data_IF_148010832063
#
_entry.id   IF_148010832063
#
_cell.length_a   1.000
_cell.length_b   1.000
_cell.length_c   1.000
_cell.angle_alpha   90.00
_cell.angle_beta   90.00
_cell.angle_gamma   90.00
#
_symmetry.space_group_name_H-M   'P 1'
#
loop_
_entity.id
_entity.type
_entity.pdbx_description
1 polymer ?
#
# COMPACT_ATOMS: atom_id res chain seq x y z
N UNK A 1 -32.47 -54.95 -31.60
CA UNK A 1 -32.11 -53.51 -31.55
C UNK A 1 -31.89 -53.15 -30.07
N UNK A 2 -30.40 -53.02 -29.98
CA UNK A 2 -30.04 -52.58 -28.29
C UNK A 2 -28.50 -52.77 -28.29
N UNK A 3 -27.90 -52.31 -27.15
CA UNK A 3 -26.42 -51.81 -26.67
C UNK A 3 -25.54 -51.55 -26.76
N UNK A 4 -26.01 -49.66 -26.49
CA UNK A 4 -25.10 -48.90 -26.81
C UNK A 4 -24.62 -47.63 -26.09
N UNK A 5 -24.61 -48.31 -24.94
CA UNK A 5 -24.97 -46.83 -23.91
C UNK A 5 -24.14 -47.42 -22.39
N UNK A 6 -22.59 -48.13 -22.16
CA UNK A 6 -22.33 -48.22 -20.94
C UNK A 6 -20.87 -48.28 -20.89
N UNK A 7 -20.50 -48.41 -21.98
CA UNK A 7 -18.34 -48.40 -22.00
C UNK A 7 -17.63 -47.36 -21.96
N UNK A 8 -18.29 -45.53 -22.06
CA UNK A 8 -17.55 -44.47 -21.92
C UNK A 8 -17.23 -44.33 -20.44
N UNK A 9 -17.82 -44.99 -18.93
CA UNK A 9 -17.67 -43.88 -18.03
C UNK A 9 -16.81 -44.95 -17.01
N UNK A 10 -16.03 -46.07 -17.67
CA UNK A 10 -15.24 -46.97 -16.55
C UNK A 10 -13.67 -46.32 -17.03
N UNK A 11 -13.31 -45.94 -17.87
CA UNK A 11 -12.07 -46.25 -18.40
C UNK A 11 -11.13 -44.66 -17.40
N UNK A 12 -11.81 -43.80 -16.87
CA UNK A 12 -11.34 -42.54 -16.09
C UNK A 12 -11.07 -43.02 -14.54
N UNK A 13 -11.60 -43.82 -13.86
CA UNK A 13 -11.42 -44.12 -12.43
C UNK A 13 -10.04 -44.93 -12.35
N UNK A 14 -9.53 -45.85 -13.22
CA UNK A 14 -8.37 -46.66 -12.75
C UNK A 14 -7.14 -45.93 -12.93
N UNK A 15 -7.03 -44.50 -13.94
CA UNK A 15 -5.87 -43.88 -13.98
C UNK A 15 -5.26 -43.01 -12.73
N UNK A 16 -6.25 -42.29 -11.62
CA UNK A 16 -6.65 -41.30 -11.17
C UNK A 16 -5.40 -42.22 -9.57
N UNK A 17 -6.06 -43.87 -9.57
CA UNK A 17 -5.40 -44.48 -8.74
C UNK A 17 -4.57 -45.00 -8.36
N UNK A 18 -3.64 -45.17 -9.44
CA UNK A 18 -1.84 -46.09 -9.47
C UNK A 18 -1.31 -44.76 -9.06
N UNK A 19 -1.15 -44.00 -9.24
CA UNK A 19 -0.14 -42.52 -9.42
C UNK A 19 -0.32 -42.08 -7.57
N UNK A 20 -0.37 -42.95 -6.82
CA UNK A 20 -0.75 -42.28 -5.34
C UNK A 20 -0.12 -43.43 -4.59
N UNK A 21 0.61 -44.65 -5.02
CA UNK A 21 1.07 -45.49 -3.88
C UNK A 21 2.30 -46.19 -4.33
N UNK A 22 3.71 -45.15 -5.00
CA UNK A 22 4.65 -44.77 -5.28
C UNK A 22 5.92 -44.24 -4.60
N UNK A 23 5.32 -43.37 -3.42
CA UNK A 23 6.33 -42.55 -2.81
C UNK A 23 6.36 -43.13 -1.37
N UNK A 24 6.06 -44.30 -1.05
CA UNK A 24 6.18 -44.80 0.27
C UNK A 24 7.43 -45.67 -0.34
N UNK A 25 8.67 -45.11 0.86
CA UNK A 25 10.03 -45.61 1.15
C UNK A 25 10.93 -45.75 0.03
N UNK A 26 12.12 -44.40 -0.16
CA UNK A 26 13.47 -44.05 0.15
C UNK A 26 13.55 -43.35 0.70
N UNK A 27 14.09 -43.85 1.99
CA UNK A 27 14.88 -42.87 3.50
C UNK A 27 16.35 -42.19 2.76
N UNK A 28 16.36 -40.91 2.72
CA UNK A 28 17.95 -40.95 2.55
C UNK A 28 17.70 -39.46 2.12
N UNK A 29 18.01 -38.33 3.17
CA UNK A 29 18.90 -36.51 2.75
C UNK A 29 18.82 -36.55 1.42
N UNK A 30 17.61 -35.58 1.31
CA UNK A 30 18.08 -33.80 1.65
C UNK A 30 16.11 -33.53 1.06
N UNK A 31 15.69 -33.13 1.91
CA UNK A 31 13.86 -32.43 1.67
C UNK A 31 14.19 -31.05 1.24
N UNK A 32 14.92 -30.71 0.14
CA UNK A 32 14.81 -29.36 -0.09
C UNK A 32 14.68 -29.52 -1.79
N UNK A 33 13.24 -30.06 -2.28
CA UNK A 33 13.14 -29.46 -3.53
C UNK A 33 13.49 -28.26 -3.89
N UNK A 34 14.24 -27.88 -3.95
CA UNK A 34 14.16 -26.21 -4.67
C UNK A 34 13.51 -25.76 -5.77
N UNK A 35 12.35 -25.13 -5.01
CA UNK A 35 11.13 -24.96 -6.49
C UNK A 35 12.06 -23.69 -6.79
N UNK A 36 11.36 -23.37 -8.05
CA UNK A 36 11.74 -22.46 -8.95
C UNK A 36 11.52 -20.94 -8.36
N UNK A 37 10.24 -20.78 -7.66
CA UNK A 37 9.35 -19.76 -6.23
C UNK A 37 10.13 -19.71 -5.50
N UNK A 38 10.83 -20.62 -4.93
CA UNK A 38 12.22 -20.30 -3.47
C UNK A 38 13.11 -19.75 -3.86
N UNK A 39 13.66 -19.99 -4.74
CA UNK A 39 14.39 -19.22 -5.55
C UNK A 39 14.25 -18.10 -6.14
N UNK A 40 13.25 -17.59 -6.78
CA UNK A 40 13.33 -16.00 -6.80
C UNK A 40 13.11 -15.42 -5.74
N UNK A 41 12.13 -15.70 -4.43
CA UNK A 41 11.85 -15.11 -2.99
C UNK A 41 13.22 -14.65 -2.35
N UNK A 42 14.16 -16.21 -2.76
CA UNK A 42 15.39 -16.03 -1.77
C UNK A 42 16.51 -15.31 -2.85
N UNK A 43 16.66 -14.91 -3.96
CA UNK A 43 17.04 -14.23 -4.87
C UNK A 43 16.71 -12.66 -4.65
N UNK A 44 15.24 -12.39 -4.44
CA UNK A 44 14.35 -11.19 -3.78
C UNK A 44 14.61 -10.29 -2.83
N UNK A 45 14.20 -11.35 -1.91
CA UNK A 45 15.06 -11.20 -0.49
C UNK A 45 16.84 -10.66 -0.29
N UNK A 46 17.57 -11.38 -1.26
CA UNK A 46 18.86 -11.48 -1.03
C UNK A 46 19.46 -9.75 -1.28
N UNK A 47 18.70 -9.78 -2.92
CA UNK A 47 19.10 -8.34 -3.59
C UNK A 47 18.41 -7.21 -2.70
N UNK A 48 17.25 -7.14 -1.72
CA UNK A 48 16.36 -6.35 -0.97
C UNK A 48 17.55 -5.89 0.30
N UNK A 49 17.86 -7.30 0.61
CA UNK A 49 18.92 -6.71 1.90
C UNK A 49 20.65 -6.43 1.42
N UNK A 50 21.02 -6.73 0.69
CA UNK A 50 21.91 -6.14 0.09
C UNK A 50 21.72 -4.55 -0.08
N UNK A 51 20.52 -4.09 -0.80
CA UNK A 51 20.37 -2.33 -1.11
C UNK A 51 20.23 -1.75 0.21
N UNK A 52 19.54 -2.77 1.19
CA UNK A 52 19.06 -2.44 2.33
C UNK A 52 20.33 -1.75 3.24
N UNK A 53 21.30 -2.62 3.16
CA UNK A 53 22.35 -2.98 3.92
C UNK A 53 23.63 -1.73 3.48
N UNK A 54 23.53 -1.60 2.16
CA UNK A 54 24.30 -0.21 1.36
C UNK A 54 23.88 0.86 1.70
N UNK A 55 22.48 1.16 1.94
CA UNK A 55 22.07 2.27 2.07
C UNK A 55 22.13 2.54 3.36
N UNK A 56 21.38 2.24 4.30
CA UNK A 56 22.51 2.01 5.97
C UNK A 56 23.57 2.67 6.47
N UNK A 57 24.63 2.19 5.74
CA UNK A 57 25.96 2.01 5.99
C UNK A 57 26.09 3.25 5.31
N UNK A 58 26.04 3.84 3.70
CA UNK A 58 26.59 4.63 3.45
C UNK A 58 26.17 5.77 3.99
N UNK A 59 24.57 6.10 4.48
CA UNK A 59 24.43 7.05 5.64
C UNK A 59 24.67 7.43 6.61
N UNK A 60 24.95 6.32 7.28
CA UNK A 60 26.22 6.02 8.72
C UNK A 60 27.61 6.66 8.19
N UNK A 61 28.03 6.21 7.20
CA UNK A 61 29.25 7.29 7.04
C UNK A 61 29.24 8.33 6.82
N UNK A 62 28.21 9.24 6.13
CA UNK A 62 27.93 10.55 5.71
C UNK A 62 27.64 11.22 7.50
N UNK A 63 26.92 10.63 8.01
CA UNK A 63 27.07 11.12 9.85
C UNK A 63 28.29 11.03 10.17
N UNK A 64 28.81 9.96 10.30
CA UNK A 64 30.36 9.71 10.82
C UNK A 64 31.22 11.07 10.48
N UNK A 65 31.18 10.82 9.08
CA UNK A 65 32.03 12.07 8.22
C UNK A 65 31.80 13.92 8.47
N UNK A 66 30.70 13.67 9.11
CA UNK A 66 30.22 15.13 9.48
C UNK A 66 31.20 15.93 10.72
N UNK A 67 30.72 14.20 12.02
CA UNK A 67 31.40 14.81 13.33
C UNK A 67 31.67 13.44 13.53
N UNK A 68 33.03 13.74 13.42
CA UNK A 68 34.29 12.49 14.35
C UNK A 68 34.14 12.37 15.69
N UNK A 69 33.71 13.33 16.26
CA UNK A 69 34.22 13.48 17.82
C UNK A 69 32.68 12.95 18.58
N UNK A 70 31.90 12.55 18.27
CA UNK A 70 30.15 12.50 19.12
C UNK A 70 30.16 10.40 18.56
N UNK A 71 30.63 9.64 19.73
CA UNK A 71 30.59 8.53 20.27
C UNK A 71 28.73 7.76 19.54
N UNK A 72 28.31 8.90 19.97
CA UNK A 72 26.53 8.78 19.61
C UNK A 72 26.96 8.03 17.99
N UNK A 73 27.36 9.00 16.81
CA UNK A 73 26.71 8.50 15.74
C UNK A 73 27.58 7.15 15.36
N UNK A 74 28.21 6.21 16.10
CA UNK A 74 28.36 4.88 15.73
C UNK A 74 26.64 3.90 16.20
N UNK A 75 26.16 4.82 17.21
CA UNK A 75 25.00 4.24 17.63
C UNK A 75 24.01 3.68 16.41
N UNK A 76 23.81 5.02 15.94
CA UNK A 76 23.00 4.28 14.03
C UNK A 76 22.99 2.98 13.68
N UNK A 77 24.05 2.32 13.89
CA UNK A 77 24.10 0.93 12.97
C UNK A 77 23.46 0.03 13.86
N UNK A 78 23.14 -0.06 15.28
CA UNK A 78 22.30 -0.68 16.07
C UNK A 78 20.64 -0.71 14.77
N UNK A 79 19.95 0.28 14.67
CA UNK A 79 18.98 -0.04 14.42
C UNK A 79 18.65 -0.19 13.09
N UNK A 80 19.98 0.19 12.26
CA UNK A 80 20.04 -0.11 11.03
C UNK A 80 19.92 -1.82 10.93
N UNK A 81 20.82 -2.65 11.68
CA UNK A 81 20.75 -4.19 12.02
C UNK A 81 19.87 -4.78 12.38
N UNK A 82 18.84 -3.80 13.45
CA UNK A 82 17.38 -4.62 13.83
C UNK A 82 16.63 -4.79 12.73
N UNK A 83 16.37 -3.45 11.69
CA UNK A 83 16.00 -3.22 10.37
C UNK A 83 16.26 -4.48 9.39
N UNK A 84 17.42 -5.03 9.38
CA UNK A 84 17.43 -6.29 8.57
C UNK A 84 16.74 -7.23 8.77
N UNK A 85 16.99 -7.83 10.24
CA UNK A 85 15.88 -8.40 11.01
C UNK A 85 14.23 -8.50 10.64
N UNK A 86 14.13 -7.02 10.48
CA UNK A 86 12.72 -6.80 10.71
C UNK A 86 11.85 -6.84 8.97
N UNK A 87 13.07 -6.46 7.96
CA UNK A 87 12.69 -7.06 6.71
C UNK A 87 12.77 -8.52 6.31
N UNK A 88 13.93 -9.54 7.01
CA UNK A 88 13.89 -10.75 6.81
C UNK A 88 12.47 -10.91 7.41
N UNK A 89 12.17 -11.02 8.43
CA UNK A 89 10.75 -11.54 8.61
C UNK A 89 9.14 -11.30 8.05
N UNK A 90 9.67 -9.86 7.70
CA UNK A 90 8.59 -8.97 6.66
C UNK A 90 8.61 -10.40 5.24
N UNK A 91 9.44 -10.69 4.53
CA UNK A 91 9.95 -11.42 3.91
C UNK A 91 9.64 -12.94 3.51
N UNK A 92 9.57 -13.35 4.68
CA UNK A 92 9.34 -14.97 5.26
C UNK A 92 8.11 -14.94 5.15
N UNK A 93 7.05 -13.80 5.82
CA UNK A 93 5.92 -14.14 5.97
C UNK A 93 5.30 -14.08 4.86
N UNK A 94 5.50 -12.69 4.04
CA UNK A 94 5.13 -12.70 2.45
C UNK A 94 5.44 -14.32 1.80
N UNK A 95 6.76 -15.01 1.91
CA UNK A 95 6.56 -16.21 1.51
C UNK A 95 5.75 -17.75 1.65
N UNK A 96 5.48 -17.43 2.91
CA UNK A 96 4.91 -17.86 3.39
C UNK A 96 3.35 -18.09 3.51
N UNK A 97 2.53 -16.61 3.21
CA UNK A 97 1.80 -16.42 3.21
C UNK A 97 1.47 -16.96 1.37
N UNK A 98 2.22 -16.85 0.58
CA UNK A 98 2.24 -17.78 -1.10
C UNK A 98 2.30 -19.33 -1.02
N UNK A 99 2.41 -20.10 0.03
CA UNK A 99 2.32 -21.38 -0.03
C UNK A 99 1.08 -21.51 -0.12
N UNK A 100 0.80 -22.78 -1.08
CA UNK A 100 -0.88 -22.90 -1.09
C UNK A 100 -1.40 -23.87 0.16
N UNK A 101 -2.07 -23.57 0.91
CA UNK A 101 -2.64 -24.23 1.99
C UNK A 101 -2.86 -25.49 2.03
N UNK A 102 -2.46 -26.78 2.28
CA UNK A 102 -3.06 -27.76 1.93
C UNK A 102 -5.18 -27.92 2.20
N UNK A 103 -5.66 -28.17 1.63
CA UNK A 103 -7.24 -27.98 1.55
C UNK A 103 -7.44 -29.12 2.80
N UNK A 104 -7.58 -27.92 4.06
CA UNK A 104 -8.29 -28.95 5.27
C UNK A 104 -9.43 -28.68 4.86
N UNK A 105 -9.74 -30.27 4.74
CA UNK A 105 -11.48 -29.94 4.98
C UNK A 105 -12.10 -29.47 5.80
N UNK A 106 -13.23 -28.71 5.37
CA UNK A 106 -14.04 -28.08 6.05
C UNK A 106 -14.46 -29.21 7.23
N UNK A 107 -14.44 -29.23 8.50
CA UNK A 107 -14.61 -29.93 9.76
C UNK A 107 -13.68 -29.66 10.95
N UNK A 108 -13.48 -28.37 11.50
CA UNK A 108 -13.09 -28.63 13.08
C UNK A 108 -13.49 -27.11 13.02
N UNK A 109 -14.10 -26.53 13.99
CA UNK A 109 -14.31 -25.67 14.87
C UNK A 109 -13.46 -24.32 15.10
N UNK A 110 -14.09 -23.12 14.85
CA UNK A 110 -14.53 -22.12 15.54
C UNK A 110 -13.23 -22.30 16.92
N UNK A 111 -12.01 -22.58 16.99
CA UNK A 111 -11.38 -22.22 18.38
C UNK A 111 -11.26 -20.70 18.03
N UNK A 112 -12.16 -19.50 18.75
CA UNK A 112 -11.99 -18.41 19.31
C UNK A 112 -10.42 -18.48 20.34
N UNK A 113 -9.73 -18.60 19.55
CA UNK A 113 -8.04 -18.05 20.53
C UNK A 113 -8.56 -16.74 20.76
N UNK A 114 -8.35 -16.61 22.79
CA UNK A 114 -8.18 -14.82 22.81
C UNK A 114 -7.72 -14.21 22.12
N UNK A 115 -8.02 -13.36 21.26
CA UNK A 115 -7.80 -12.64 20.75
C UNK A 115 -7.50 -11.15 21.01
N UNK A 116 -6.16 -11.19 21.68
CA UNK A 116 -5.69 -9.34 22.10
C UNK A 116 -6.22 -8.10 21.75
N UNK A 117 -6.78 -7.56 22.17
CA UNK A 117 -7.37 -6.46 21.76
C UNK A 117 -7.17 -5.74 20.90
N UNK A 118 -5.69 -5.86 20.91
CA UNK A 118 -4.72 -5.02 19.96
C UNK A 118 -4.52 -5.72 18.62
N UNK A 119 -4.53 -7.00 18.80
CA UNK A 119 -4.01 -7.88 17.06
C UNK A 119 -5.87 -7.73 16.23
N UNK A 120 -6.89 -7.91 17.14
CA UNK A 120 -8.42 -7.42 16.21
C UNK A 120 -8.17 -5.95 15.98
N UNK A 121 -7.78 -5.01 16.77
CA UNK A 121 -7.37 -3.55 16.06
C UNK A 121 -6.70 -3.47 15.33
N UNK A 122 -5.71 -3.93 14.97
CA UNK A 122 -4.47 -3.99 13.99
C UNK A 122 -5.17 -4.64 12.94
N UNK A 123 -5.72 -6.25 12.40
CA UNK A 123 -6.32 -6.27 11.34
C UNK A 123 -7.56 -5.93 10.80
N UNK A 124 -8.46 -4.92 11.97
CA UNK A 124 -9.90 -4.19 11.50
C UNK A 124 -9.10 -3.33 10.73
N UNK A 125 -7.79 -2.43 11.04
CA UNK A 125 -7.51 -1.02 10.86
C UNK A 125 -6.52 -1.30 8.85
N UNK A 126 -5.54 -2.21 9.46
CA UNK A 126 -4.24 -2.46 8.79
C UNK A 126 -4.67 -3.34 7.49
N UNK A 127 -5.58 -4.03 7.80
CA UNK A 127 -5.33 -5.63 6.97
C UNK A 127 -5.13 -6.59 7.97
N UNK A 128 -5.37 -7.73 6.76
CA UNK A 128 -4.80 -9.43 7.23
C UNK A 128 -3.00 -9.01 6.96
N UNK A 129 -2.29 -8.30 6.32
CA UNK A 129 -0.97 -8.16 5.88
C UNK A 129 -0.28 -6.87 6.20
N UNK A 130 -0.05 -6.67 7.74
CA UNK A 130 0.54 -5.43 8.13
C UNK A 130 1.61 -5.61 8.43
N UNK A 131 2.41 -6.79 8.51
CA UNK A 131 4.33 -6.01 8.67
C UNK A 131 4.82 -5.70 7.53
N UNK A 132 5.28 -5.90 6.39
CA UNK A 132 5.75 -5.04 5.78
C UNK A 132 5.21 -3.47 6.14
N UNK A 133 4.18 -3.05 6.18
CA UNK A 133 3.45 -1.57 6.73
C UNK A 133 4.57 -1.24 7.92
N UNK A 134 4.57 -2.02 9.08
CA UNK A 134 5.13 -1.65 10.13
C UNK A 134 7.12 -1.80 10.02
N UNK A 135 7.27 -2.66 8.85
CA UNK A 135 8.69 -2.66 8.87
C UNK A 135 9.08 -1.65 7.91
N UNK A 136 8.15 -0.97 6.69
CA UNK A 136 8.38 0.14 5.98
C UNK A 136 8.35 1.35 7.28
N UNK A 137 7.41 1.34 7.76
CA UNK A 137 7.01 2.35 8.84
C UNK A 137 8.62 2.83 9.69
N UNK A 138 9.20 1.80 10.25
CA UNK A 138 10.38 2.10 11.00
C UNK A 138 11.16 2.27 10.37
N UNK A 139 11.54 1.90 8.94
CA UNK A 139 12.67 1.82 8.07
C UNK A 139 12.22 3.43 7.73
N UNK A 140 11.62 4.04 7.18
CA UNK A 140 11.27 5.46 6.75
C UNK A 140 11.29 6.21 8.16
N UNK A 141 11.20 6.67 8.93
CA UNK A 141 11.12 7.20 10.30
C UNK A 141 12.98 6.98 9.96
N UNK A 142 13.55 6.17 10.57
CA UNK A 142 15.01 5.69 10.43
C UNK A 142 15.59 6.76 9.85
N UNK A 143 15.26 6.75 7.99
CA UNK A 143 15.31 7.25 6.81
C UNK A 143 15.53 8.73 6.82
N UNK A 144 14.62 9.23 7.67
CA UNK A 144 13.42 10.60 7.99
C UNK A 144 14.72 11.43 8.74
N UNK A 145 14.69 10.46 10.26
CA UNK A 145 16.11 11.29 11.20
C UNK A 145 17.49 11.17 10.40
N UNK A 146 17.85 10.08 9.72
CA UNK A 146 19.30 10.62 9.42
C UNK A 146 19.28 11.41 8.44
N UNK A 147 18.39 11.41 7.65
CA UNK A 147 18.24 12.52 6.44
C UNK A 147 18.41 14.08 6.90
N UNK A 148 17.45 14.37 8.19
CA UNK A 148 17.18 15.60 8.79
C UNK A 148 18.41 15.97 9.40
N UNK A 149 19.13 15.00 10.11
CA UNK A 149 20.41 15.23 10.64
C UNK A 149 21.52 16.16 9.76
N UNK A 150 21.44 14.90 8.68
CA UNK A 150 22.60 15.22 7.22
C UNK A 150 22.01 16.48 6.62
N UNK A 151 20.38 17.36 6.55
CA UNK A 151 20.60 18.45 6.08
C UNK A 151 20.20 19.72 7.01
N UNK A 152 20.23 18.88 8.08
CA UNK A 152 20.77 19.98 9.39
C UNK A 152 22.08 20.30 10.00
N UNK A 153 22.98 19.36 10.03
CA UNK A 153 24.27 19.67 9.54
C UNK A 153 24.40 20.93 8.70
N UNK A 154 26.23 20.99 8.94
CA UNK A 154 26.92 22.35 8.16
C UNK A 154 27.52 20.93 6.76
N UNK A 155 27.24 19.81 6.75
CA UNK A 155 27.50 18.47 5.80
C UNK A 155 27.51 19.52 4.06
N UNK A 156 25.89 19.68 3.87
CA UNK A 156 25.29 20.05 2.45
C UNK A 156 26.21 21.45 1.79
N UNK A 157 26.97 21.70 3.26
CA UNK A 157 27.50 22.72 2.73
C UNK A 157 29.61 22.90 2.20
N UNK A 158 29.71 21.66 3.04
CA UNK A 158 30.99 20.90 3.07
C UNK A 158 31.26 20.07 1.80
N UNK A 159 30.14 19.27 1.30
CA UNK A 159 30.40 18.39 0.21
C UNK A 159 30.82 19.21 -0.82
N UNK A 160 31.55 18.43 -1.47
CA UNK A 160 32.49 19.04 -3.01
C UNK A 160 32.30 17.84 -3.76
N UNK A 161 31.87 17.98 -5.21
CA UNK A 161 31.93 17.43 -6.12
C UNK A 161 33.27 16.12 -6.33
N UNK A 162 33.84 16.61 -6.05
CA UNK A 162 35.06 15.67 -6.42
C UNK A 162 35.46 15.02 -5.28
N UNK A 163 35.02 14.94 -4.35
CA UNK A 163 34.75 13.70 -3.00
C UNK A 163 34.33 12.85 -3.24
N UNK A 164 35.24 11.53 -2.46
CA UNK A 164 34.36 10.18 -2.24
C UNK A 164 33.46 10.16 -2.36
N UNK A 165 32.78 11.44 -0.97
CA UNK A 165 31.35 11.19 -0.80
C UNK A 165 30.60 12.29 -1.42
N UNK A 166 30.50 12.44 -2.83
CA UNK A 166 30.10 13.29 -3.22
C UNK A 166 27.96 13.65 -2.86
N UNK A 167 27.78 14.99 -3.39
CA UNK A 167 26.23 15.33 -3.41
C UNK A 167 25.41 14.10 -4.13
N UNK A 168 25.90 13.69 -5.24
CA UNK A 168 25.37 13.00 -6.24
C UNK A 168 25.23 11.54 -5.76
N UNK A 169 26.43 11.00 -4.42
CA UNK A 169 26.23 9.46 -4.19
C UNK A 169 25.10 9.79 -3.04
N UNK A 170 24.92 10.59 -2.21
CA UNK A 170 23.97 10.89 -1.37
C UNK A 170 22.99 11.35 -1.94
N UNK A 171 22.26 11.70 -3.35
CA UNK A 171 21.11 11.16 -4.06
C UNK A 171 20.96 10.14 -4.04
N UNK A 172 21.60 8.95 -4.51
CA UNK A 172 21.94 7.78 -5.30
C UNK A 172 21.27 7.34 -4.21
N UNK A 173 22.20 7.40 -2.61
CA UNK A 173 21.85 6.76 -1.38
C UNK A 173 20.41 7.04 -1.28
N UNK A 174 20.09 8.11 -1.35
CA UNK A 174 18.49 8.24 -0.52
C UNK A 174 17.79 7.70 -1.78
N UNK A 175 17.68 7.50 -2.62
CA UNK A 175 16.89 7.22 -4.20
C UNK A 175 17.14 5.59 -4.03
N UNK A 176 18.28 4.97 -3.31
CA UNK A 176 17.69 3.19 -2.54
C UNK A 176 16.48 3.34 -2.23
N UNK A 177 15.73 4.43 -1.34
CA UNK A 177 14.39 3.72 -0.72
C UNK A 177 13.61 3.51 -2.05
N UNK A 178 13.67 4.18 -3.00
CA UNK A 178 12.54 3.49 -3.80
C UNK A 178 12.73 2.29 -4.50
N UNK A 179 14.10 1.84 -4.87
CA UNK A 179 13.98 0.37 -4.70
C UNK A 179 13.89 -0.30 -3.64
N UNK A 180 14.35 -0.26 -2.44
CA UNK A 180 13.57 -1.03 -1.39
C UNK A 180 12.48 -1.02 -1.54
N UNK A 181 11.57 -0.48 -1.46
CA UNK A 181 9.72 -0.03 -1.15
C UNK A 181 10.00 -1.10 -2.39
N UNK A 182 9.92 -0.85 -3.78
CA UNK A 182 9.47 -1.70 -5.11
C UNK A 182 10.21 -3.03 -4.86
N UNK A 183 10.87 -3.75 -4.03
CA UNK A 183 11.69 -4.73 -3.37
C UNK A 183 10.49 -5.18 -2.79
N UNK A 184 10.27 -4.74 -1.03
CA UNK A 184 9.64 -5.16 -0.65
C UNK A 184 7.63 -5.39 -0.83
N UNK A 185 7.29 -4.52 -1.79
CA UNK A 185 6.23 -4.89 -2.03
C UNK A 185 5.93 -6.06 -3.38
N UNK A 186 7.05 -6.39 -3.90
CA UNK A 186 6.94 -7.15 -5.10
C UNK A 186 7.27 -8.66 -4.47
N UNK A 187 7.91 -8.28 -2.82
CA UNK A 187 8.01 -10.01 -1.90
C UNK A 187 6.76 -10.50 -1.52
N UNK A 188 5.50 -9.12 -1.54
CA UNK A 188 4.38 -9.89 -1.15
C UNK A 188 3.47 -9.76 -2.05
N UNK A 189 3.63 -9.94 -3.24
CA UNK A 189 2.53 -10.64 -4.28
C UNK A 189 2.33 -11.80 -4.69
N UNK A 190 1.46 -12.45 -4.14
CA UNK A 190 0.82 -13.91 -4.04
C UNK A 190 0.03 -13.74 -5.57
N UNK A 191 -0.39 -12.55 -6.75
CA UNK A 191 -1.10 -13.19 -7.69
C UNK A 191 -0.37 -13.67 -9.09
N UNK A 192 -1.46 -14.35 -9.41
CA UNK A 192 -1.03 -15.11 -10.88
C UNK A 192 -0.48 -14.32 -12.02
N UNK A 193 0.78 -14.23 -12.39
CA UNK A 193 1.28 -13.45 -13.48
C UNK A 193 0.53 -12.99 -14.33
N UNK A 194 0.11 -11.40 -14.41
CA UNK A 194 -0.44 -10.67 -15.64
C UNK A 194 -1.90 -10.62 -15.50
N UNK A 195 -2.13 -10.46 -13.92
CA UNK A 195 -3.55 -10.43 -13.72
C UNK A 195 -4.06 -9.01 -13.59
N UNK A 196 -5.14 -8.51 -13.87
CA UNK A 196 -5.48 -7.32 -14.02
C UNK A 196 -4.69 -6.67 -12.74
N UNK A 197 -5.22 -7.36 -11.58
CA UNK A 197 -4.65 -6.79 -10.21
C UNK A 197 -3.10 -6.76 -9.45
N UNK A 198 -2.40 -7.62 -10.43
CA UNK A 198 -1.18 -7.32 -10.30
C UNK A 198 -0.55 -5.99 -10.91
N UNK A 199 -1.31 -5.65 -11.96
CA UNK A 199 -0.77 -4.43 -12.95
C UNK A 199 -1.64 -2.93 -12.13
N UNK A 200 -2.58 -3.47 -11.39
CA UNK A 200 -2.76 -2.50 -10.23
C UNK A 200 -1.55 -2.32 -9.02
N UNK A 201 -1.30 -3.33 -8.61
CA UNK A 201 -0.31 -3.70 -7.55
C UNK A 201 1.08 -2.84 -8.41
N UNK A 202 1.49 -3.32 -9.23
CA UNK A 202 2.70 -2.85 -10.06
C UNK A 202 2.63 -1.67 -10.53
N UNK A 203 1.91 -0.69 -10.51
CA UNK A 203 1.32 0.30 -11.30
C UNK A 203 1.29 1.80 -9.80
N UNK A 204 0.37 1.17 -8.80
CA UNK A 204 0.72 1.84 -7.50
C UNK A 204 2.08 1.82 -6.52
N UNK A 205 2.56 0.42 -7.21
CA UNK A 205 4.57 0.60 -6.93
C UNK A 205 5.22 1.41 -7.32
N UNK A 206 5.07 1.37 -8.53
CA UNK A 206 5.99 2.08 -9.46
C UNK A 206 5.77 3.97 -8.99
N UNK A 207 4.28 4.61 -9.24
CA UNK A 207 3.97 5.58 -8.67
C UNK A 207 4.52 6.32 -7.47
N UNK A 208 4.39 5.59 -6.51
CA UNK A 208 4.86 5.53 -5.45
C UNK A 208 6.61 5.60 -5.10
N UNK A 209 6.96 4.61 -6.27
CA UNK A 209 8.80 5.33 -6.10
C UNK A 209 9.06 5.91 -6.98
N UNK A 210 8.50 6.68 -7.95
CA UNK A 210 8.81 7.74 -8.34
C UNK A 210 8.29 9.07 -7.22
N UNK A 211 7.08 8.99 -6.28
CA UNK A 211 7.43 9.98 -5.75
C UNK A 211 8.15 10.20 -4.86
N UNK A 212 8.65 9.05 -3.95
CA UNK A 212 9.91 9.12 -3.43
C UNK A 212 11.57 9.46 -4.10
N UNK A 213 11.30 9.81 -5.09
CA UNK A 213 12.66 9.82 -6.30
C UNK A 213 12.17 11.54 -6.32
N UNK A 214 10.86 11.72 -6.32
CA UNK A 214 10.77 13.29 -6.76
C UNK A 214 10.95 13.97 -5.31
N UNK A 215 10.66 13.07 -3.98
CA UNK A 215 11.53 13.73 -3.02
C UNK A 215 13.14 13.71 -2.50
N UNK A 216 13.97 12.65 -3.17
CA UNK A 216 15.38 12.86 -3.23
C UNK A 216 15.42 14.19 -3.89
N UNK A 217 15.07 14.13 -5.24
CA UNK A 217 15.07 15.53 -6.27
C UNK A 217 14.96 16.72 -5.54
N UNK A 218 13.71 16.63 -4.81
CA UNK A 218 13.13 17.75 -3.91
C UNK A 218 14.14 18.24 -2.57
N UNK A 219 14.69 17.13 -1.43
CA UNK A 219 15.77 17.53 -0.58
C UNK A 219 16.70 18.32 -1.24
N UNK A 220 17.45 17.53 -2.22
CA UNK A 220 18.46 17.96 -3.25
C UNK A 220 18.71 19.73 -3.63
N UNK A 221 17.74 19.93 -3.59
CA UNK A 221 17.87 21.84 -3.85
C UNK A 221 18.38 22.17 -2.30
N UNK A 222 18.56 21.46 -1.48
CA UNK A 222 19.35 22.49 -0.21
C UNK A 222 20.63 22.10 -0.40
N UNK A 223 21.23 21.02 -1.54
CA UNK A 223 22.58 21.11 -1.36
C UNK A 223 23.47 22.41 -2.18
N UNK A 224 24.15 22.85 -1.53
CA UNK A 224 24.78 24.31 -2.05
C UNK A 224 25.47 24.28 -3.27
N UNK A 225 26.40 23.22 -2.92
CA UNK A 225 27.34 22.93 -4.21
C UNK A 225 26.88 22.75 -5.76
N UNK A 226 25.11 22.37 -5.52
CA UNK A 226 24.64 22.01 -6.74
C UNK A 226 23.60 23.19 -7.28
N UNK A 227 23.15 23.95 -5.81
CA UNK A 227 21.91 24.89 -6.48
C UNK A 227 22.88 26.21 -6.46
N UNK A 228 24.05 26.23 -5.63
CA UNK A 228 24.64 27.79 -5.43
C UNK A 228 23.48 29.19 -4.50
N UNK A 229 22.76 28.15 -3.87
CA UNK A 229 21.72 29.03 -3.56
C UNK A 229 21.62 29.44 -1.36
N UNK A 230 21.30 30.31 -1.14
CA UNK A 230 21.63 30.92 0.28
C UNK A 230 19.72 30.68 0.69
N UNK A 231 19.39 29.26 0.91
CA UNK A 231 18.21 29.87 1.01
C UNK A 231 17.68 29.97 2.40
N UNK A 232 16.28 31.09 2.58
CA UNK A 232 15.87 31.32 4.12
C UNK A 232 15.54 30.05 5.09
N UNK A 233 16.02 30.24 5.99
CA UNK A 233 16.12 29.06 7.48
C UNK A 233 14.05 28.45 6.95
N UNK A 234 13.08 29.05 6.91
CA UNK A 234 11.75 28.88 6.90
C UNK A 234 11.58 27.92 5.39
N UNK A 235 12.31 28.21 4.36
CA UNK A 235 12.37 27.21 3.29
C UNK A 235 13.15 25.75 3.41
N UNK A 236 13.88 26.49 4.19
CA UNK A 236 14.77 24.57 4.07
C UNK A 236 14.10 24.31 4.91
N UNK A 237 13.58 24.66 6.52
CA UNK A 237 12.81 23.77 6.51
C UNK A 237 11.67 23.43 6.43
N UNK A 238 10.67 24.07 5.61
CA UNK A 238 9.56 23.52 4.95
C UNK A 238 9.78 22.03 3.92
N UNK A 239 11.12 22.47 2.92
CA UNK A 239 11.64 21.45 1.79
C UNK A 239 12.20 20.46 3.10
N UNK A 240 12.86 20.02 3.64
CA UNK A 240 12.86 18.98 4.68
C UNK A 240 11.76 18.54 5.23
N UNK A 241 10.59 18.91 5.58
CA UNK A 241 9.87 18.80 6.62
C UNK A 241 8.85 17.89 5.51
N UNK A 242 8.95 18.44 4.10
CA UNK A 242 7.33 17.88 3.49
C UNK A 242 8.30 16.96 2.22
N UNK A 243 9.50 16.41 2.50
CA UNK A 243 10.34 15.31 2.10
C UNK A 243 10.42 14.54 2.91
N UNK A 244 10.32 14.73 4.20
CA UNK A 244 10.22 13.62 4.92
C UNK A 244 9.21 13.23 5.49
N UNK A 245 8.12 14.08 5.32
CA UNK A 245 6.43 13.64 5.28
C UNK A 245 6.50 12.50 3.98
N UNK A 246 7.19 13.22 2.49
CA UNK A 246 6.79 12.04 1.43
C UNK A 246 7.50 10.79 1.78
N UNK A 247 8.43 10.62 2.50
CA UNK A 247 9.07 9.16 2.88
C UNK A 247 8.31 8.46 3.60
N UNK A 248 7.58 8.88 4.25
CA UNK A 248 6.39 8.32 5.06
C UNK A 248 5.02 7.71 4.35
N UNK A 249 4.88 8.33 3.28
CA UNK A 249 3.64 8.48 2.61
C UNK A 249 3.42 6.67 2.10
N UNK A 250 4.26 6.23 1.84
CA UNK A 250 4.38 4.63 1.07
C UNK A 250 3.61 4.06 2.03
N UNK A 251 3.98 4.25 3.15
CA UNK A 251 3.03 3.82 4.43
C UNK A 251 1.87 3.64 4.19
N UNK A 252 0.94 4.02 3.89
CA UNK A 252 -0.69 4.60 3.45
C UNK A 252 -0.57 3.73 2.06
N UNK A 253 0.33 3.79 0.99
CA UNK A 253 -0.08 2.47 -0.28
C UNK A 253 -0.01 1.02 0.00
N UNK A 254 0.93 0.85 1.70
CA UNK A 254 1.08 -0.58 2.08
C UNK A 254 -0.26 -0.76 2.75
N UNK A 255 -0.53 -0.09 3.58
CA UNK A 255 -2.22 0.27 4.24
C UNK A 255 -3.25 -0.57 2.95
N UNK A 256 -3.37 0.21 2.55
CA UNK A 256 -4.43 -0.01 0.87
C UNK A 256 -4.41 -1.11 0.69
N UNK A 257 -2.83 -2.01 0.37
CA UNK A 257 -2.42 -3.06 -0.72
C UNK A 257 -2.86 -4.18 0.36
N UNK A 258 -2.19 -4.05 1.71
CA UNK A 258 -2.88 -4.85 2.97
C UNK A 258 -4.27 -5.05 2.93
N UNK A 259 -5.14 -4.34 3.07
CA UNK A 259 -6.57 -4.34 3.12
C UNK A 259 -6.96 -4.70 1.90
N UNK A 260 -6.63 -4.94 0.51
CA UNK A 260 -7.01 -5.27 -0.57
C UNK A 260 -6.36 -6.52 -0.31
N UNK A 261 -5.85 -7.36 0.50
CA UNK A 261 -4.99 -8.54 0.96
C UNK A 261 -4.09 -8.86 -0.45
N UNK A 262 -3.59 -7.69 -0.65
CA UNK A 262 -2.55 -8.07 -1.94
C UNK A 262 -3.29 -8.25 -3.36
N UNK A 263 -4.70 -8.15 -3.40
CA UNK A 263 -5.19 -8.35 -4.79
C UNK A 263 -6.23 -9.84 -4.78
N UNK A 264 -7.05 -10.11 -3.34
CA UNK A 264 -7.79 -11.04 -2.72
C UNK A 264 -9.33 -10.21 -2.59
N UNK A 265 -9.54 -8.47 -2.44
CA UNK A 265 -10.84 -8.27 -1.99
C UNK A 265 -11.13 -6.38 -2.29
N UNK A 266 -12.23 -6.49 -2.56
CA UNK A 266 -12.53 -5.20 -3.26
C UNK A 266 -12.46 -4.23 -2.19
N UNK A 267 -11.77 -3.09 -2.48
CA UNK A 267 -11.37 -1.91 -2.12
C UNK A 267 -12.55 -1.06 -1.55
N UNK A 268 -12.69 -0.31 -0.37
CA UNK A 268 -13.92 0.56 0.08
C UNK A 268 -13.47 2.07 -1.06
N UNK A 269 -14.46 2.46 -1.73
CA UNK A 269 -14.51 3.59 -2.71
C UNK A 269 -13.45 4.83 -2.29
N UNK A 270 -14.12 5.03 -1.29
CA UNK A 270 -14.08 6.20 -0.11
C UNK A 270 -12.81 6.01 0.56
N UNK A 271 -12.24 5.26 0.57
CA UNK A 271 -10.87 5.00 1.02
C UNK A 271 -9.72 5.09 0.31
N UNK A 272 -10.11 5.48 -1.08
CA UNK A 272 -9.51 5.45 -2.07
C UNK A 272 -9.51 6.92 -2.78
N UNK A 273 -10.56 7.92 -2.37
CA UNK A 273 -10.58 8.63 -2.76
C UNK A 273 -9.97 9.56 -1.70
N UNK A 274 -10.23 9.47 -0.52
CA UNK A 274 -9.10 9.94 0.12
C UNK A 274 -7.53 9.98 0.51
N UNK A 275 -7.46 9.14 -0.13
CA UNK A 275 -5.62 8.59 -0.29
C UNK A 275 -5.49 9.56 -1.66
N UNK A 276 -5.89 9.18 -2.46
CA UNK A 276 -5.82 9.97 -3.64
C UNK A 276 -5.66 11.65 -3.49
N UNK A 277 -6.70 12.51 -2.79
CA UNK A 277 -6.64 13.97 -2.14
C UNK A 277 -5.71 13.80 -1.08
N UNK A 278 -5.12 13.19 -0.63
CA UNK A 278 -4.21 13.08 0.39
C UNK A 278 -2.64 13.61 -0.26
N UNK A 279 -2.62 12.28 -1.18
CA UNK A 279 -1.36 12.76 -2.14
C UNK A 279 -0.72 13.70 -3.23
N UNK A 280 -2.29 14.43 -3.19
CA UNK A 280 -2.26 15.51 -4.41
C UNK A 280 -2.12 17.13 -3.23
N UNK A 281 -2.63 16.78 -2.32
CA UNK A 281 -2.48 18.25 -1.48
C UNK A 281 -1.36 17.97 -1.09
N UNK A 282 -1.09 16.89 -0.23
CA UNK A 282 0.50 17.23 0.49
C UNK A 282 1.55 17.12 -0.22
N UNK A 283 1.72 16.03 -1.48
CA UNK A 283 2.69 16.26 -2.27
C UNK A 283 3.36 16.70 -3.57
N UNK A 284 2.28 16.60 -4.38
CA UNK A 284 2.09 17.13 -5.71
C UNK A 284 2.06 18.36 -5.67
N UNK A 285 0.92 19.09 -4.86
CA UNK A 285 0.36 20.12 -4.51
C UNK A 285 1.32 21.29 -4.44
N UNK A 286 2.04 21.04 -2.75
CA UNK A 286 2.66 21.32 -2.26
C UNK A 286 4.33 21.75 -2.74
N UNK A 287 4.48 20.58 -3.45
CA UNK A 287 5.79 20.75 -3.98
C UNK A 287 5.91 21.28 -5.28
N UNK A 288 4.90 21.81 -6.01
CA UNK A 288 4.56 22.50 -7.03
C UNK A 288 4.89 24.01 -6.69
N UNK A 289 4.30 24.68 -5.55
CA UNK A 289 4.28 25.77 -5.12
C UNK A 289 5.58 26.10 -4.85
N UNK A 290 6.19 24.91 -4.24
CA UNK A 290 7.60 25.54 -3.58
C UNK A 290 8.76 25.69 -4.88
N UNK A 291 8.37 24.92 -5.63
CA UNK A 291 9.55 24.60 -7.31
C UNK A 291 9.27 25.58 -7.75
N UNK A 292 8.03 26.31 -8.04
CA UNK A 292 7.51 27.58 -8.87
C UNK A 292 7.83 28.70 -7.78
N UNK A 293 8.09 29.03 -6.70
CA UNK A 293 8.51 30.26 -5.54
C UNK A 293 10.04 29.76 -6.23
N UNK A 294 10.66 29.03 -5.66
CA UNK A 294 12.28 28.37 -5.85
C UNK A 294 12.50 29.66 -7.51
N UNK A 295 11.84 29.09 -8.96
CA UNK A 295 11.74 29.52 -10.17
C UNK A 295 11.69 30.60 -9.75
N UNK A 296 10.74 31.52 -9.80
CA UNK A 296 10.60 32.73 -9.57
C UNK A 296 10.94 33.98 -9.18
N UNK A 297 11.39 33.80 -7.38
CA UNK A 297 12.18 34.24 -6.56
C UNK A 297 13.69 34.19 -6.70
N UNK A 298 14.07 32.92 -6.65
CA UNK A 298 15.49 32.43 -7.05
C UNK A 298 16.21 32.18 -8.11
N UNK A 299 15.72 32.30 -9.10
CA UNK A 299 16.15 32.22 -11.03
C UNK A 299 16.69 30.95 -10.84
N UNK A 300 16.19 29.86 -10.02
CA UNK A 300 16.98 28.27 -10.08
C UNK A 300 15.73 27.91 -11.28
N UNK A 301 17.02 27.24 -11.73
CA UNK A 301 16.52 26.35 -13.58
C UNK A 301 14.90 25.38 -13.27
N UNK A 302 14.31 25.41 -14.54
CA UNK A 302 12.99 25.15 -14.11
C UNK A 302 13.03 23.90 -14.36
N UNK A 303 12.94 22.59 -13.16
CA UNK A 303 12.84 21.69 -12.86
C UNK A 303 11.59 21.05 -14.06
N UNK A 304 12.36 20.28 -14.07
CA UNK A 304 10.96 19.04 -15.24
C UNK A 304 10.36 18.69 -14.42
N UNK A 305 10.58 18.67 -12.84
CA UNK A 305 9.52 17.95 -11.80
C UNK A 305 7.95 18.63 -11.83
N UNK A 306 8.19 19.92 -12.31
CA UNK A 306 7.53 21.14 -12.51
C UNK A 306 5.78 20.56 -12.99
N UNK A 307 6.45 20.45 -14.31
CA UNK A 307 5.41 19.40 -14.90
C UNK A 307 4.99 18.19 -14.63
N UNK A 308 6.33 17.50 -14.21
CA UNK A 308 5.56 16.24 -13.65
C UNK A 308 4.01 16.37 -12.61
N UNK A 309 4.40 17.30 -11.79
CA UNK A 309 3.53 17.74 -10.52
C UNK A 309 2.21 17.99 -11.11
N UNK A 310 2.71 19.00 -12.08
CA UNK A 310 1.23 19.30 -12.93
C UNK A 310 0.55 18.38 -13.46
N UNK A 311 1.05 17.35 -14.31
CA UNK A 311 0.71 16.56 -14.96
C UNK A 311 -0.34 15.67 -13.58
N UNK A 312 0.54 15.05 -12.35
CA UNK A 312 -0.31 14.31 -11.32
C UNK A 312 -1.15 14.86 -11.10
N UNK A 313 -1.83 16.04 -10.90
CA UNK A 313 -2.62 16.79 -10.41
C UNK A 313 -4.12 16.49 -11.14
N UNK A 314 -3.62 17.09 -12.55
CA UNK A 314 -4.75 16.70 -13.62
C UNK A 314 -5.08 15.60 -13.91
N UNK A 315 -4.25 14.37 -13.77
CA UNK A 315 -4.43 13.32 -13.95
C UNK A 315 -5.73 12.45 -12.94
N UNK A 316 -4.96 12.96 -10.97
CA UNK A 316 -6.01 12.70 -10.17
C UNK A 316 -6.95 12.95 -10.17
N UNK A 317 -7.08 14.46 -10.53
CA UNK A 317 -8.42 15.13 -10.48
C UNK A 317 -9.18 14.80 -11.33
N UNK A 318 -9.00 14.09 -12.41
CA UNK A 318 -10.22 13.43 -13.15
C UNK A 318 -10.18 11.75 -13.19
N UNK A 319 -9.52 11.37 -12.41
CA UNK A 319 -9.64 9.89 -11.44
C UNK A 319 -10.35 10.05 -9.99
N UNK A 320 -10.45 11.54 -9.86
CA UNK A 320 -11.19 11.46 -8.21
C UNK A 320 -12.71 12.11 -9.00
N UNK A 321 -12.61 12.80 -10.19
CA UNK A 321 -13.87 13.01 -10.34
C UNK A 321 -14.54 11.99 -10.93
N UNK A 322 -14.24 11.08 -11.61
CA UNK A 322 -14.80 9.91 -12.19
C UNK A 322 -15.68 9.10 -10.94
N UNK A 323 -14.81 9.02 -9.86
CA UNK A 323 -14.75 8.34 -9.21
C UNK A 323 -16.06 8.86 -7.96
N UNK A 324 -16.13 10.55 -8.05
CA UNK A 324 -17.02 11.21 -6.93
C UNK A 324 -19.07 11.35 -7.64
N UNK A 325 -18.60 11.11 -9.34
CA UNK A 325 -20.22 10.82 -10.00
C UNK A 325 -20.98 10.12 -8.82
N UNK A 326 -20.51 8.79 -9.10
CA UNK A 326 -21.30 7.97 -8.42
C UNK A 326 -21.31 7.87 -7.36
N UNK A 327 -20.69 8.46 -6.20
CA UNK A 327 -21.38 8.57 -4.87
C UNK A 327 -21.87 9.60 -4.70
N UNK A 328 -22.11 10.96 -5.50
CA UNK A 328 -22.92 11.92 -5.06
C UNK A 328 -23.99 11.36 -5.72
N UNK A 329 -24.37 10.49 -6.63
CA UNK A 329 -25.37 10.11 -7.26
C UNK A 329 -26.51 9.16 -5.70
N UNK A 330 -25.01 8.10 -5.50
CA UNK A 330 -25.34 7.35 -4.37
C UNK A 330 -26.53 7.99 -3.14
N UNK A 331 -25.16 8.99 -3.11
CA UNK A 331 -25.71 10.13 -1.77
C UNK A 331 -27.07 10.90 -2.04
N UNK A 332 -27.06 11.74 -3.45
CA UNK A 332 -28.86 11.83 -3.80
C UNK A 332 -29.85 11.17 -2.94
N UNK A 333 -29.84 9.80 -3.63
CA UNK A 333 -30.63 8.73 -3.94
C UNK A 333 -30.77 8.44 -2.33
N UNK A 334 -30.06 8.61 -1.33
CA UNK A 334 -29.93 7.92 0.21
C UNK A 334 -30.81 9.79 0.78
N UNK A 335 -30.55 10.61 0.48
CA UNK A 335 -31.01 11.42 1.34
C UNK A 335 -32.59 11.79 0.63
N UNK A 336 -33.30 11.70 -0.43
CA UNK A 336 -34.22 11.12 -0.70
C UNK A 336 -35.15 10.01 -0.29
N UNK A 337 -34.20 8.97 0.09
CA UNK A 337 -35.33 7.73 0.78
C UNK A 337 -35.18 8.50 2.25
N UNK A 338 -34.34 9.20 2.60
CA UNK A 338 -34.94 10.09 4.25
C UNK A 338 -35.84 10.94 4.19
N UNK A 339 -35.75 11.32 3.34
CA UNK A 339 -37.31 12.62 3.46
C UNK A 339 -38.39 11.91 2.97
N UNK A 340 -38.31 10.66 2.46
CA UNK A 340 -39.45 9.78 2.15
C UNK A 340 -40.24 9.48 3.58
N UNK A 341 -39.20 8.50 4.25
CA UNK A 341 -39.29 7.93 5.44
C UNK A 341 -39.93 8.83 6.10
N UNK A 342 -39.07 10.55 6.48
CA UNK A 342 -39.77 11.37 7.41
C UNK A 342 -41.18 12.02 7.10
N UNK A 343 -41.55 11.94 5.75
CA UNK A 343 -42.51 12.20 5.42
C UNK A 343 -43.68 11.37 5.29
N UNK A 344 -43.22 9.93 5.78
CA UNK A 344 -44.57 8.54 5.85
C UNK A 344 -44.51 8.99 7.45
N UNK A 345 -43.96 8.88 8.07
CA UNK A 345 -43.97 9.06 9.53
C UNK A 345 -44.98 10.25 10.08
N UNK A 346 -44.51 11.28 9.24
CA UNK A 346 -45.34 12.85 9.72
C UNK A 346 -46.71 12.77 9.32
N UNK A 347 -47.18 11.81 7.88
CA UNK A 347 -48.43 11.49 7.69
C UNK A 347 -49.04 10.66 8.59
N UNK A 348 -48.50 9.36 9.28
CA UNK A 348 -49.09 8.45 10.15
C UNK A 348 -49.32 8.92 11.54
N UNK A 349 -48.42 10.43 11.81
CA UNK A 349 -49.09 10.80 13.74
C UNK A 349 -50.85 11.52 13.58
N UNK A 350 -50.06 12.45 11.93
CA UNK A 350 -51.85 12.94 11.86
C UNK A 350 -52.93 12.36 11.55
N UNK A 351 -52.88 10.78 10.52
CA UNK A 351 -53.91 9.76 10.61
C UNK A 351 -54.15 9.07 12.02
N UNK A 352 -53.32 9.36 13.20
CA UNK A 352 -53.63 8.66 14.62
C UNK A 352 -54.25 9.47 15.50
N UNK A 353 -53.90 10.60 15.34
CA UNK A 353 -55.17 11.74 16.36
C UNK A 353 -56.84 11.63 15.77
N UNK A 354 -57.14 11.23 14.72
CA UNK A 354 -58.66 11.00 14.40
C UNK A 354 -58.80 10.29 14.70
N UNK A 355 -58.28 8.48 14.83
CA UNK A 355 -58.77 7.16 15.03
C UNK A 355 -58.51 6.74 16.65
N UNK A 356 -57.94 7.80 17.63
CA UNK A 356 -57.89 7.38 18.73
C UNK A 356 -58.80 7.64 19.99
N UNK A 357 -60.18 7.47 19.19
CA UNK A 357 -61.40 7.59 20.43
C UNK A 357 -62.06 5.58 19.87
N UNK A 358 -61.15 5.01 20.23
CA UNK A 358 -62.09 3.73 20.52
C UNK A 358 -60.75 2.33 20.56
N UNK A 359 -60.44 1.78 22.05
CA UNK A 359 -59.86 0.42 22.12
C UNK A 359 -58.49 0.28 22.52
N UNK A 360 -58.14 -0.12 23.62
CA UNK A 360 -57.39 -0.84 24.35
C UNK A 360 -57.24 -2.01 23.51
N UNK A 361 -56.19 -2.60 23.01
CA UNK A 361 -55.67 -3.72 23.50
C UNK A 361 -53.90 -4.16 23.61
N UNK A 362 -53.17 -4.24 24.25
CA UNK A 362 -51.95 -4.34 24.24
C UNK A 362 -50.96 -5.46 23.40
N UNK A 363 -49.83 -5.54 22.64
CA UNK A 363 -49.08 -6.10 22.03
C UNK A 363 -47.61 -5.69 22.18
N UNK A 364 -46.58 -5.96 22.67
CA UNK A 364 -44.97 -5.77 22.33
C UNK A 364 -44.71 -6.09 21.15
N UNK A 365 -44.72 -5.84 20.22
CA UNK A 365 -43.79 -6.30 19.27
C UNK A 365 -42.48 -5.48 19.29
N UNK A 366 -41.27 -6.15 19.17
CA UNK A 366 -39.86 -6.25 19.35
C UNK A 366 -38.94 -5.63 17.81
N UNK A 367 -38.51 -4.14 17.97
CA UNK A 367 -38.13 -4.21 16.51
C UNK A 367 -36.51 -4.84 16.83
N UNK A 368 -36.63 -5.89 16.54
CA UNK A 368 -34.84 -6.03 15.91
C UNK A 368 -35.30 -7.35 15.11
N UNK A 369 -34.63 -6.47 14.40
CA UNK A 369 -34.19 -6.91 12.81
C UNK A 369 -34.42 -5.80 11.77
N UNK A 370 -33.57 -5.17 10.87
CA UNK A 370 -33.24 -6.45 9.46
C UNK A 370 -31.71 -5.76 8.96
N UNK A 371 -30.27 -5.88 9.28
CA UNK A 371 -29.39 -5.02 8.27
C UNK A 371 -29.98 -5.87 7.04
N UNK A 372 -30.51 -5.37 6.02
CA UNK A 372 -30.47 -5.75 4.85
C UNK A 372 -28.81 -5.85 4.10
N UNK A 373 -28.52 -6.68 3.55
CA UNK A 373 -27.51 -7.41 2.82
C UNK A 373 -27.65 -7.18 1.60
N UNK A 374 -27.07 -5.66 1.21
CA UNK A 374 -27.37 -5.53 -0.07
C UNK A 374 -26.68 -6.52 -1.40
N UNK A 375 -27.17 -7.04 -1.69
CA UNK A 375 -26.92 -8.31 -3.03
C UNK A 375 -26.63 -7.31 -4.36
N UNK A 376 -25.26 -7.02 -4.91
CA UNK A 376 -25.09 -6.68 -6.18
C UNK A 376 -24.64 -7.71 -6.69
N UNK A 377 -25.60 -8.11 -7.23
CA UNK A 377 -25.73 -9.00 -8.89
C UNK A 377 -26.87 -8.90 -9.76
N UNK A 378 -26.89 -8.01 -10.30
CA UNK A 378 -27.53 -8.26 -11.06
C UNK A 378 -26.64 -6.64 -12.08
N UNK A 379 -25.87 -7.03 -13.08
CA UNK A 379 -25.89 -5.88 -14.23
C UNK A 379 -24.53 -6.47 -15.13
N UNK A 380 -25.22 -8.07 -15.87
CA UNK A 380 -24.51 -8.51 -16.33
C UNK A 380 -25.39 -9.44 -17.87
N UNK A 381 -26.41 -8.85 -18.17
CA UNK A 381 -27.08 -9.79 -18.97
C UNK A 381 -28.05 -8.71 -20.05
N UNK A 382 -27.30 -7.41 -20.51
CA UNK A 382 -27.97 -6.93 -21.12
C UNK A 382 -27.05 -5.96 -22.47
N UNK A 383 -25.95 -6.53 -22.41
CA UNK A 383 -24.78 -6.51 -23.57
C UNK A 383 -24.91 -7.42 -25.10
N UNK A 384 -25.79 -7.86 -24.73
CA UNK A 384 -25.84 -9.31 -26.21
C UNK A 384 -27.01 -9.27 -27.07
N UNK A 385 -27.38 -7.81 -27.21
CA UNK A 385 -28.61 -7.74 -28.50
C UNK A 385 -28.73 -6.39 -28.76
N UNK A 386 -27.44 -5.81 -29.69
CA UNK A 386 -27.68 -5.05 -30.53
C UNK A 386 -26.04 -5.20 -31.53
N UNK A 387 -25.95 -5.99 -32.42
CA UNK A 387 -25.03 -6.19 -33.33
C UNK A 387 -25.61 -7.32 -34.24
N UNK A 388 -26.70 -6.91 -34.89
CA UNK A 388 -27.11 -7.36 -35.77
C UNK A 388 -28.35 -6.73 -37.10
N UNK A 389 -27.65 -5.53 -37.28
CA UNK A 389 -28.54 -5.36 -38.73
C UNK A 389 -27.22 -4.00 -39.53
#
# INVERSE_FOLDING_TARGET
>A
MGVGFVVHHLRRASVVFVSNRLEGMAGGVCPFRLTKHLLYYTFLTSVLLIVLIAQGILLDVYIIYNDHTAISNYFWLVPDFLLVFGFVAAMAKGYWNCKPKPIRSHDSESKSVPQNDLHSFHVSILGKYYFPFYVWMVYSLLLVVKVAIIFKSELPNKLNENDRLSPQLLKMVMSLSCIIFALLVEGQVTTEPNSEREIYIKSLSHNTAFEILDSVTFISLLIQSESRLLLPVYLENAIIFFACLNFLLPGIALVKLSRCNYGQSTVCMISSVVYKLCHLWLINFTYFIIRLYLWGGFSVSVSPFIVKNMYHMVSIMKSVWGELKPLFASLKGYRKKQHQIHSIESRGVDEGIEMSATNNSSEWANPSDKFEEIDLKSDTNNSTLMESK
#
